data_IF_553305445024
#
_entry.id   IF_553305445024
#
_cell.length_a   1.000
_cell.length_b   1.000
_cell.length_c   1.000
_cell.angle_alpha   90.00
_cell.angle_beta   90.00
_cell.angle_gamma   90.00
#
_symmetry.space_group_name_H-M   'P 1'
#
loop_
_entity.id
_entity.type
_entity.pdbx_description
1 polymer ?
#
# COMPACT_ATOMS: atom_id res chain seq x y z
N UNK A 1 4.07 -7.83 17.95
CA UNK A 1 3.97 -8.16 16.36
C UNK A 1 3.74 -7.23 15.39
N UNK A 2 4.33 -6.92 14.45
CA UNK A 2 4.45 -5.82 13.10
C UNK A 2 3.92 -6.15 12.48
N UNK A 3 2.83 -6.14 11.36
CA UNK A 3 2.18 -6.65 10.50
C UNK A 3 2.40 -5.46 9.14
N UNK A 4 2.78 -6.05 8.24
CA UNK A 4 3.13 -4.78 7.32
C UNK A 4 2.18 -5.40 6.32
N UNK A 5 1.64 -4.71 5.52
CA UNK A 5 0.73 -5.07 4.17
C UNK A 5 1.19 -3.98 2.68
N UNK A 6 2.00 -4.95 2.49
CA UNK A 6 2.59 -4.68 1.04
C UNK A 6 1.57 -4.37 0.14
N UNK A 7 2.07 -3.08 -1.05
CA UNK A 7 0.91 -2.91 -2.00
C UNK A 7 1.42 -2.40 -3.45
N UNK A 8 2.05 -2.88 -4.39
CA UNK A 8 2.38 -2.26 -5.20
C UNK A 8 0.96 -1.47 -6.09
N UNK A 9 1.45 -0.55 -6.70
CA UNK A 9 0.09 0.04 -7.29
C UNK A 9 0.92 0.87 -8.30
N UNK A 10 -0.44 1.02 -9.21
CA UNK A 10 0.12 1.29 -10.29
C UNK A 10 -1.48 1.95 -11.21
N UNK A 11 -1.62 3.20 -11.16
CA UNK A 11 -2.88 4.07 -11.79
C UNK A 11 -3.92 3.59 -10.75
N UNK A 12 -3.61 3.33 -9.05
CA UNK A 12 -4.71 3.37 -8.42
C UNK A 12 -4.91 4.22 -7.37
N UNK A 13 -5.41 5.07 -8.15
CA UNK A 13 -5.34 6.68 -7.30
C UNK A 13 -7.16 6.99 -6.96
N UNK A 14 -7.90 6.17 -7.57
CA UNK A 14 -8.94 6.24 -7.04
C UNK A 14 -9.35 5.27 -5.97
N UNK A 15 -8.64 4.23 -6.25
CA UNK A 15 -8.55 2.79 -4.78
C UNK A 15 -8.21 3.23 -3.56
N UNK A 16 -7.27 4.08 -3.74
CA UNK A 16 -6.25 4.08 -2.13
C UNK A 16 -7.25 4.71 -0.75
N UNK A 17 -7.89 4.96 -0.95
CA UNK A 17 -8.32 5.57 0.24
C UNK A 17 -9.82 4.76 0.47
N UNK A 18 -10.68 3.89 -0.23
CA UNK A 18 -11.42 2.82 -0.32
C UNK A 18 -10.71 1.69 0.31
N UNK A 19 -9.49 1.07 -0.35
CA UNK A 19 -8.98 0.21 0.46
C UNK A 19 -8.13 0.08 1.50
N UNK A 20 -8.00 1.65 1.78
CA UNK A 20 -7.30 1.75 3.33
C UNK A 20 -8.79 1.44 4.07
N UNK A 21 -9.26 2.17 3.95
CA UNK A 21 -10.65 2.12 4.90
C UNK A 21 -10.84 0.70 5.36
N UNK A 22 -11.17 -0.27 4.35
CA UNK A 22 -11.45 -1.58 4.51
C UNK A 22 -10.35 -2.39 5.12
N UNK A 23 -9.18 -2.09 5.24
CA UNK A 23 -7.93 -2.87 5.83
C UNK A 23 -8.16 -2.12 7.51
N UNK A 24 -8.38 -0.73 7.41
CA UNK A 24 -8.76 -0.31 8.83
C UNK A 24 -10.26 -1.11 9.50
N UNK A 25 -11.21 -1.28 8.71
CA UNK A 25 -12.10 -2.22 9.53
C UNK A 25 -11.90 -3.55 9.77
N UNK A 26 -10.45 -4.72 8.62
CA UNK A 26 -10.89 -5.71 8.93
C UNK A 26 -9.52 -5.84 9.90
N UNK A 27 -8.78 -4.83 10.18
CA UNK A 27 -7.53 -4.87 11.05
C UNK A 27 -7.78 -3.93 12.17
N UNK A 28 -9.10 -3.73 12.50
CA UNK A 28 -9.04 -3.25 14.00
C UNK A 28 -8.55 -3.62 14.96
N UNK A 29 -8.73 -4.96 15.28
CA UNK A 29 -8.25 -5.66 16.22
C UNK A 29 -6.55 -5.93 16.43
N UNK A 30 -5.87 -5.76 15.25
CA UNK A 30 -4.48 -5.49 15.35
C UNK A 30 -3.88 -4.33 15.87
N UNK A 31 -3.06 -3.96 16.75
CA UNK A 31 -2.80 -3.36 17.35
C UNK A 31 -1.34 -2.76 16.24
N UNK A 32 -0.13 -3.32 16.36
CA UNK A 32 0.53 -2.76 15.48
C UNK A 32 0.77 -3.15 13.53
N UNK A 33 0.24 -2.76 13.06
CA UNK A 33 0.26 -2.22 11.44
C UNK A 33 0.40 -1.54 10.69
N UNK A 34 0.86 -1.75 9.43
CA UNK A 34 1.74 -0.63 8.41
C UNK A 34 0.89 -0.95 7.09
N UNK A 35 0.82 0.20 6.41
CA UNK A 35 0.58 -0.06 5.39
C UNK A 35 1.47 0.75 4.15
N UNK A 36 1.91 0.07 3.21
CA UNK A 36 3.39 0.51 2.29
C UNK A 36 2.82 0.40 0.90
N UNK A 37 2.80 1.25 0.51
CA UNK A 37 2.58 1.64 -0.99
C UNK A 37 3.50 1.47 -1.70
N UNK A 38 3.76 0.76 -3.14
CA UNK A 38 4.70 1.16 -3.46
C UNK A 38 4.71 1.44 -5.12
N UNK A 39 4.41 2.20 -5.06
CA UNK A 39 4.00 3.06 -6.50
C UNK A 39 5.06 3.03 -7.95
N UNK A 40 4.60 2.72 -8.97
CA UNK A 40 5.25 2.47 -10.03
C UNK A 40 5.22 3.87 -11.01
N UNK A 41 5.57 5.04 -10.70
CA UNK A 41 5.33 6.32 -10.93
C UNK A 41 3.93 6.80 -11.84
N UNK A 42 2.74 6.45 -10.86
CA UNK A 42 1.17 6.51 -11.71
C UNK A 42 1.15 8.04 -12.14
N UNK A 43 0.62 8.18 -13.15
CA UNK A 43 0.36 8.99 -14.16
C UNK A 43 -1.17 9.77 -13.30
N UNK A 44 -1.81 8.95 -12.55
CA UNK A 44 -2.84 9.48 -11.86
C UNK A 44 -3.10 9.99 -10.74
N UNK A 45 -1.74 10.43 -10.29
CA UNK A 45 -1.11 11.35 -9.53
C UNK A 45 -1.04 10.15 -7.67
N UNK A 46 -1.50 8.67 -8.19
CA UNK A 46 -1.36 7.66 -6.88
C UNK A 46 -0.87 8.09 -5.61
N UNK A 47 0.47 8.35 -5.75
CA UNK A 47 1.95 9.12 -4.74
C UNK A 47 1.80 9.96 -4.08
N UNK A 48 0.67 11.31 -4.67
CA UNK A 48 0.09 12.43 -4.19
C UNK A 48 -0.51 12.18 -3.25
N UNK A 49 -1.80 11.03 -3.56
CA UNK A 49 -2.75 10.47 -2.87
C UNK A 49 -2.49 10.13 -1.83
N UNK A 50 -1.55 8.95 -1.84
CA UNK A 50 -1.07 8.28 -0.65
C UNK A 50 -0.46 9.41 0.19
N UNK A 51 0.59 9.76 -0.11
CA UNK A 51 1.40 10.77 0.58
C UNK A 51 0.15 11.91 1.47
N UNK A 52 -0.72 12.64 1.17
CA UNK A 52 -1.62 13.12 1.60
C UNK A 52 -2.57 12.88 3.04
N UNK A 53 -2.97 11.10 2.06
CA UNK A 53 -3.43 9.87 3.18
C UNK A 53 -2.46 10.15 4.94
N UNK A 54 -0.77 10.07 4.17
CA UNK A 54 -0.36 9.48 5.38
C UNK A 54 0.24 10.63 6.18
N UNK A 55 -0.75 11.87 5.94
CA UNK A 55 -0.81 12.90 6.64
C UNK A 55 -0.97 13.12 8.02
N UNK A 56 -2.41 12.18 7.82
CA UNK A 56 -3.42 11.51 8.69
C UNK A 56 -3.59 10.30 8.86
N UNK A 57 -3.05 9.17 8.13
CA UNK A 57 -2.65 8.47 9.17
C UNK A 57 -1.07 7.83 9.25
N UNK A 58 -0.68 7.98 9.90
CA UNK A 58 0.83 7.56 10.36
C UNK A 58 1.38 6.33 10.18
N UNK A 59 0.91 4.94 10.02
CA UNK A 59 0.86 4.42 9.33
C UNK A 59 1.16 3.81 8.15
N UNK A 60 0.64 4.25 7.23
CA UNK A 60 0.65 4.53 5.42
C UNK A 60 1.72 5.41 5.37
N UNK A 61 2.31 4.48 4.81
CA UNK A 61 3.17 5.50 3.40
C UNK A 61 3.74 4.61 2.40
N UNK A 62 4.36 5.74 1.41
CA UNK A 62 4.55 5.12 -0.21
C UNK A 62 5.79 5.55 -0.76
N UNK A 63 6.21 4.11 -1.14
CA UNK A 63 7.69 4.25 -2.18
C UNK A 63 7.07 4.51 -3.19
N UNK A 64 7.97 5.86 -4.04
CA UNK A 64 7.54 5.66 -5.54
C UNK A 64 9.17 5.51 -6.15
N UNK A 65 8.68 4.63 -7.33
CA UNK A 65 9.53 3.95 -7.96
C UNK A 65 10.12 4.78 -9.23
N UNK A 66 11.15 5.07 -9.87
CA UNK A 66 11.26 6.25 -10.88
C UNK A 66 12.06 5.27 -11.62
N UNK A 67 11.47 5.14 -12.82
CA UNK A 67 12.65 4.54 -13.65
C UNK A 67 12.99 2.92 -13.54
N UNK A 68 12.16 2.35 -12.67
CA UNK A 68 12.25 0.90 -12.56
C UNK A 68 10.45 0.51 -12.71
N UNK A 69 9.94 -0.65 -13.52
CA UNK A 69 8.67 -1.30 -12.84
C UNK A 69 9.16 -2.81 -13.05
N UNK A 70 7.76 -2.99 -12.87
CA UNK A 70 7.19 -4.40 -12.63
C UNK A 70 6.43 -4.59 -10.72
N UNK A 71 5.59 -5.97 -11.29
CA UNK A 71 5.04 -5.98 -10.02
C UNK A 71 6.34 -6.68 -8.91
N UNK A 72 6.72 -8.05 -9.88
CA UNK A 72 7.80 -8.85 -8.36
C UNK A 72 9.10 -7.81 -8.06
N UNK A 73 9.18 -7.05 -8.29
CA UNK A 73 10.26 -5.71 -7.89
C UNK A 73 9.61 -5.24 -7.15
N UNK A 74 8.32 -4.73 -7.13
CA UNK A 74 7.92 -3.40 -6.05
C UNK A 74 7.90 -4.42 -4.92
N UNK A 75 7.38 -5.84 -5.34
CA UNK A 75 6.85 -6.41 -3.53
C UNK A 75 8.47 -6.45 -3.12
N UNK A 76 9.29 -6.54 -3.55
CA UNK A 76 10.59 -7.39 -3.00
C UNK A 76 10.98 -5.62 -2.21
N UNK A 77 10.92 -4.30 -2.84
CA UNK A 77 11.29 -3.26 -2.69
C UNK A 77 10.26 -3.23 -1.06
N UNK A 78 9.06 -3.20 -1.24
CA UNK A 78 8.28 -2.97 -0.04
C UNK A 78 8.97 -4.08 1.01
N UNK A 79 9.01 -5.33 0.75
CA UNK A 79 9.16 -5.65 1.71
C UNK A 79 10.58 -6.03 2.44
N UNK A 80 11.65 -5.17 1.36
CA UNK A 80 12.68 -4.60 2.16
C UNK A 80 12.88 -3.51 3.00
N UNK A 81 11.80 -2.81 2.41
CA UNK A 81 11.90 -1.28 3.33
C UNK A 81 11.05 -1.70 4.93
N UNK A 82 10.55 -3.08 5.27
CA UNK A 82 9.70 -3.12 6.04
C UNK A 82 10.52 -4.08 7.15
N UNK A 83 10.62 -3.48 8.76
CA UNK A 83 10.86 -4.10 9.62
C UNK A 83 9.93 -5.12 9.91
N UNK A 84 8.66 -5.39 9.53
CA UNK A 84 7.93 -6.27 10.29
C UNK A 84 8.06 -8.06 10.59
N UNK A 85 7.47 -8.08 11.44
CA UNK A 85 7.07 -9.99 11.71
C UNK A 85 6.39 -10.36 10.75
N UNK A 86 6.02 -10.01 10.46
CA UNK A 86 4.38 -10.38 9.12
C UNK A 86 4.74 -9.48 8.18
N UNK A 87 4.62 -10.20 6.48
CA UNK A 87 4.77 -9.26 5.77
C UNK A 87 3.40 -9.84 4.70
N UNK A 88 2.72 -9.07 4.38
CA UNK A 88 1.24 -9.44 3.60
C UNK A 88 1.39 -8.81 2.06
N UNK A 89 1.05 -8.97 1.62
CA UNK A 89 1.11 -8.84 0.19
C UNK A 89 -0.29 -9.12 -0.78
N UNK A 90 -0.85 -7.28 -0.80
CA UNK A 90 -2.62 -7.23 -1.16
C UNK A 90 -2.41 -5.83 -2.80
N UNK A 91 -3.50 -6.26 -3.58
CA UNK A 91 -3.71 -5.39 -4.56
C UNK A 91 -4.46 -4.06 -3.59
N UNK A 92 -4.23 -2.91 -4.36
CA UNK A 92 -5.30 -2.25 -3.88
C UNK A 92 -6.56 -1.94 -4.92
N UNK A 93 -6.17 -3.09 -5.71
CA UNK A 93 -7.77 -3.12 -6.90
C UNK A 93 -8.50 -3.98 -5.59
N UNK A 94 -9.82 -3.31 -5.46
CA UNK A 94 -10.64 -3.80 -5.00
C UNK A 94 -11.86 -4.70 -5.98
N UNK A 95 -11.62 -4.52 -6.88
CA UNK A 95 -12.60 -4.96 -8.56
C UNK A 95 -12.98 -6.79 -8.35
N UNK A 96 -11.72 -7.16 -7.63
CA UNK A 96 -11.58 -8.66 -8.53
C UNK A 96 -12.47 -9.45 -7.01
N UNK A 97 -13.21 -8.66 -5.86
CA UNK A 97 -13.93 -8.72 -4.70
C UNK A 97 -15.24 -8.53 -4.83
N UNK A 98 -15.46 -8.64 -6.26
CA UNK A 98 -16.81 -8.37 -7.06
C UNK A 98 -17.88 -9.58 -7.21
N UNK A 99 -16.84 -10.57 -7.38
CA UNK A 99 -17.14 -12.26 -7.96
C UNK A 99 -18.29 -12.70 -6.80
#
# INVERSE_FOLDING_TARGET
MLLSIISPTYNEAKNIKPFILALKTSLKDFKDYEIIFVDDNSLDKTYEVVKNISKKYKNVRCIRRIGRRGLSSAVIEGCLSSSADLLLVMDADLQHDQK
#
